data_IF_666060352646
#
_entry.id   IF_666060352646
#
_cell.length_a   1.000
_cell.length_b   1.000
_cell.length_c   1.000
_cell.angle_alpha   90.00
_cell.angle_beta   90.00
_cell.angle_gamma   90.00
#
_symmetry.space_group_name_H-M   'P 1'
#
loop_
_entity.id
_entity.type
_entity.pdbx_description
1 polymer ?
#
# COMPACT_ATOMS: atom_id res chain seq x y z
N UNK A 1 -16.10 7.81 0.71
CA UNK A 1 -17.21 7.38 1.47
C UNK A 1 -17.18 7.01 2.77
N UNK A 2 -16.76 5.65 3.36
CA UNK A 2 -16.02 5.62 4.25
C UNK A 2 -14.72 5.58 4.40
N UNK A 3 -13.98 5.32 5.87
CA UNK A 3 -12.05 5.70 6.17
C UNK A 3 -12.16 4.90 6.60
N UNK A 4 -11.22 4.69 7.22
CA UNK A 4 -10.30 3.66 8.06
C UNK A 4 -9.87 4.99 9.41
N UNK A 5 -9.97 3.82 10.56
CA UNK A 5 -10.21 4.76 12.00
C UNK A 5 -8.77 5.47 12.10
N UNK A 6 -8.79 6.41 12.53
CA UNK A 6 -7.65 7.10 13.17
C UNK A 6 -7.10 7.56 14.61
N UNK A 7 -6.24 8.06 15.02
CA UNK A 7 -5.66 8.76 16.34
C UNK A 7 -5.14 7.69 17.43
N UNK A 8 -4.60 8.20 18.53
CA UNK A 8 -4.01 7.37 19.28
C UNK A 8 -4.75 6.40 19.89
N UNK A 9 -5.83 5.46 19.72
CA UNK A 9 -6.54 4.46 19.99
C UNK A 9 -6.72 3.05 18.58
N UNK A 10 -5.86 3.71 17.44
CA UNK A 10 -5.51 2.37 16.43
C UNK A 10 -4.12 2.00 16.21
N UNK A 11 -4.49 0.37 16.70
CA UNK A 11 -3.19 -0.59 16.46
C UNK A 11 -2.46 -0.08 15.28
N UNK A 12 -1.00 0.55 15.38
CA UNK A 12 -0.84 0.41 13.56
C UNK A 12 -0.91 -0.94 13.20
N UNK A 13 -1.10 -1.27 11.76
CA UNK A 13 -1.46 -1.89 11.22
C UNK A 13 -2.66 -2.47 10.99
N UNK A 14 -3.78 -2.08 11.53
CA UNK A 14 -5.44 -2.28 11.43
C UNK A 14 -5.97 -0.96 11.02
N UNK A 15 -6.96 -1.77 9.85
CA UNK A 15 -7.08 -0.80 8.86
C UNK A 15 -9.00 -0.48 9.45
N UNK A 16 -9.84 -0.52 10.45
CA UNK A 16 -10.89 -0.87 11.18
C UNK A 16 -11.43 0.53 10.18
N UNK A 17 -12.81 0.31 9.43
CA UNK A 17 -13.29 0.87 8.51
C UNK A 17 -14.84 2.08 9.45
N UNK A 18 -14.87 3.20 9.19
CA UNK A 18 -16.07 3.86 9.79
C UNK A 18 -16.52 4.96 9.13
N UNK A 19 -17.58 5.26 9.61
CA UNK A 19 -18.46 6.49 8.59
C UNK A 19 -17.69 7.56 8.15
N UNK A 20 -17.56 8.16 6.83
CA UNK A 20 -17.17 9.18 6.39
C UNK A 20 -18.18 9.75 5.79
N UNK A 21 -17.96 10.57 4.70
CA UNK A 21 -19.39 11.00 3.28
C UNK A 21 -20.36 10.72 4.23
N UNK A 22 -20.41 9.14 3.96
CA UNK A 22 -21.44 8.47 4.70
C UNK A 22 -21.59 8.31 6.31
N UNK A 23 -22.91 8.43 6.45
CA UNK A 23 -23.08 8.36 8.20
C UNK A 23 -23.96 6.83 8.28
N UNK A 24 -24.14 6.17 7.65
CA UNK A 24 -24.27 4.95 7.68
C UNK A 24 -24.50 4.41 6.11
N UNK A 25 -24.67 2.82 6.27
CA UNK A 25 -24.73 1.70 5.21
C UNK A 25 -25.48 0.42 5.49
N UNK A 26 -26.31 0.09 4.40
CA UNK A 26 -26.99 -1.43 4.77
C UNK A 26 -26.47 -1.89 3.56
N UNK A 27 -26.58 -3.80 4.04
CA UNK A 27 -26.38 -4.20 2.68
C UNK A 27 -27.07 -5.47 2.86
N UNK A 28 -28.47 -4.89 2.05
CA UNK A 28 -29.70 -5.94 1.96
C UNK A 28 -29.66 -7.35 1.50
N UNK A 29 -29.12 -7.33 0.41
CA UNK A 29 -28.57 -8.51 -0.38
C UNK A 29 -27.51 -8.63 -0.38
N UNK A 30 -26.94 -9.81 -1.19
CA UNK A 30 -25.39 -10.31 -1.47
C UNK A 30 -24.43 -9.12 -2.10
N UNK A 31 -25.18 -8.70 -3.18
CA UNK A 31 -24.97 -8.11 -4.21
C UNK A 31 -25.60 -6.28 -4.26
N UNK A 32 -25.56 -6.02 -2.89
CA UNK A 32 -26.24 -4.64 -2.92
C UNK A 32 -26.08 -3.86 -1.86
N UNK A 33 -25.23 -2.52 -1.80
CA UNK A 33 -24.95 -1.72 -0.80
C UNK A 33 -25.28 -0.40 -0.97
N UNK A 34 -26.25 0.31 0.09
CA UNK A 34 -26.88 1.55 0.20
C UNK A 34 -26.21 2.67 1.20
N UNK A 35 -25.60 3.52 0.49
CA UNK A 35 -25.42 4.50 1.70
C UNK A 35 -25.97 5.22 1.95
N UNK A 36 -26.16 6.01 3.26
CA UNK A 36 -26.80 7.32 3.41
C UNK A 36 -25.56 8.00 3.59
N UNK A 37 -26.00 9.31 2.90
CA UNK A 37 -24.64 10.67 3.32
C UNK A 37 -25.17 11.55 4.33
N UNK A 38 -24.39 11.73 4.73
CA UNK A 38 -24.25 13.35 5.59
C UNK A 38 -25.20 14.20 5.01
N UNK A 39 -25.59 15.09 6.09
CA UNK A 39 -26.63 15.98 5.03
C UNK A 39 -25.15 17.27 5.48
N UNK A 40 -25.89 18.57 4.49
CA UNK A 40 -24.86 19.70 4.73
C UNK A 40 -23.16 19.21 4.73
N UNK A 41 -22.45 18.68 4.01
CA UNK A 41 -21.31 18.43 3.81
C UNK A 41 -21.35 19.04 2.01
N UNK A 42 -20.21 20.20 2.34
CA UNK A 42 -20.01 21.13 1.67
C UNK A 42 -18.27 21.12 1.17
N UNK A 43 -18.75 21.35 -0.27
CA UNK A 43 -17.08 21.80 -0.71
C UNK A 43 -16.42 22.80 -0.40
N UNK A 44 -14.75 22.68 -0.23
CA UNK A 44 -14.44 23.65 -0.46
C UNK A 44 -14.96 25.41 -1.35
N UNK A 45 -15.36 26.40 -0.41
CA UNK A 45 -15.52 27.49 -1.21
C UNK A 45 -14.93 28.10 -2.03
N UNK A 46 -14.03 27.56 -3.26
CA UNK A 46 -13.37 28.04 -4.33
C UNK A 46 -13.90 27.81 -5.65
N UNK A 47 -13.70 28.31 -6.46
CA UNK A 47 -14.14 28.43 -7.80
C UNK A 47 -13.37 26.85 -8.57
N UNK A 48 -13.90 26.17 -9.21
CA UNK A 48 -15.50 26.06 -9.64
C UNK A 48 -17.02 26.04 -9.03
N UNK A 49 -16.27 25.06 -7.87
CA UNK A 49 -17.63 24.33 -7.25
C UNK A 49 -18.08 25.35 -5.75
N UNK A 50 -17.76 26.62 -5.56
CA UNK A 50 -18.42 27.80 -4.41
C UNK A 50 -18.94 26.93 -3.70
N UNK A 51 -18.46 26.14 -2.87
CA UNK A 51 -18.89 25.87 -1.63
C UNK A 51 -20.20 25.09 -1.27
N UNK A 52 -20.95 24.88 -2.62
CA UNK A 52 -22.21 23.94 -2.57
C UNK A 52 -22.67 22.51 -1.81
N UNK A 53 -23.52 21.88 -1.32
CA UNK A 53 -23.52 20.80 -0.65
C UNK A 53 -23.10 19.64 -2.03
N UNK A 54 -22.42 18.35 -0.77
CA UNK A 54 -22.27 17.55 -1.78
C UNK A 54 -23.61 16.80 -1.51
N UNK A 55 -23.88 15.75 -2.81
CA UNK A 55 -25.12 15.30 -2.93
C UNK A 55 -24.88 13.47 -3.68
N UNK A 56 -25.67 12.82 -3.62
CA UNK A 56 -25.40 11.51 -4.09
C UNK A 56 -25.47 11.58 -5.62
N UNK A 57 -25.63 12.68 -6.16
CA UNK A 57 -25.17 12.64 -8.01
C UNK A 57 -23.64 12.60 -7.78
N UNK A 58 -22.65 13.59 -6.90
CA UNK A 58 -21.51 13.58 -6.79
C UNK A 58 -20.74 12.23 -6.43
N UNK A 59 -21.51 11.32 -6.08
CA UNK A 59 -20.56 9.75 -5.72
C UNK A 59 -21.17 9.26 -6.72
N UNK A 60 -21.97 9.45 -7.39
CA UNK A 60 -22.37 8.35 -8.55
C UNK A 60 -21.39 9.25 -9.97
N UNK A 61 -21.62 10.01 -10.57
CA UNK A 61 -20.33 11.21 -11.14
C UNK A 61 -19.07 10.43 -10.89
N UNK A 62 -18.47 10.15 -9.61
CA UNK A 62 -16.93 9.81 -9.19
C UNK A 62 -16.97 8.88 -9.88
N UNK A 63 -17.71 7.61 -9.37
CA UNK A 63 -17.62 6.64 -9.95
C UNK A 63 -17.52 5.93 -11.52
N UNK A 64 -19.02 6.51 -11.87
CA UNK A 64 -19.20 6.35 -13.51
C UNK A 64 -17.94 6.70 -13.41
N UNK A 65 -17.49 7.71 -13.73
CA UNK A 65 -16.20 8.61 -14.17
C UNK A 65 -14.73 7.57 -14.08
N UNK A 66 -14.47 7.46 -12.65
CA UNK A 66 -13.86 5.93 -12.75
C UNK A 66 -13.83 4.79 -12.93
N UNK A 67 -14.67 4.39 -13.81
CA UNK A 67 -15.39 2.76 -14.14
C UNK A 67 -14.96 3.16 -15.39
N UNK A 68 -15.13 4.11 -16.16
CA UNK A 68 -15.20 4.72 -17.75
C UNK A 68 -13.77 5.40 -18.03
N UNK A 69 -13.06 5.47 -16.96
CA UNK A 69 -11.72 5.83 -17.46
C UNK A 69 -10.76 5.06 -18.16
N UNK A 70 -9.97 5.48 -19.29
CA UNK A 70 -9.70 4.07 -20.10
C UNK A 70 -7.75 4.42 -19.48
N UNK A 71 -7.96 3.08 -18.97
CA UNK A 71 -6.52 2.58 -18.79
C UNK A 71 -5.81 3.23 -17.15
N UNK A 72 -7.20 3.66 -16.45
CA UNK A 72 -7.46 3.38 -15.23
C UNK A 72 -6.41 2.46 -14.03
N UNK A 73 -5.24 2.47 -13.11
CA UNK A 73 -4.48 1.47 -12.97
C UNK A 73 -5.14 0.85 -11.72
N UNK A 74 -6.10 1.57 -11.15
CA UNK A 74 -7.13 1.24 -9.86
C UNK A 74 -8.15 0.88 -10.34
N UNK A 75 -9.37 0.96 -11.59
CA UNK A 75 -9.62 0.43 -12.17
C UNK A 75 -10.52 -1.13 -11.30
N UNK A 76 -9.22 -2.09 -11.11
CA UNK A 76 -9.54 -3.06 -10.34
C UNK A 76 -10.46 -3.07 -8.61
N UNK A 77 -10.22 -1.56 -8.38
CA UNK A 77 -10.57 -2.10 -7.28
C UNK A 77 -12.62 -1.78 -7.22
N UNK A 78 -13.20 -1.56 -8.21
CA UNK A 78 -14.38 -1.03 -8.02
C UNK A 78 -14.70 -1.94 -9.51
N UNK A 79 -13.73 -3.00 -10.26
CA UNK A 79 -14.50 -3.96 -11.35
C UNK A 79 -15.71 -4.79 -11.23
N UNK A 80 -15.85 -5.18 -9.64
CA UNK A 80 -17.23 -6.11 -9.16
C UNK A 80 -18.54 -4.86 -8.83
N UNK A 81 -18.05 -4.03 -9.17
CA UNK A 81 -19.45 -2.94 -9.22
C UNK A 81 -20.19 -2.77 -10.58
N UNK A 82 -20.98 -3.28 -10.55
CA UNK A 82 -22.06 -3.38 -11.84
C UNK A 82 -22.99 -1.61 -11.87
N UNK A 83 -22.98 -0.93 -10.91
CA UNK A 83 -23.49 0.37 -11.10
C UNK A 83 -23.70 1.00 -10.09
N UNK A 84 -23.63 2.54 -9.93
CA UNK A 84 -23.75 3.24 -8.89
C UNK A 84 -25.32 4.41 -9.26
N UNK A 85 -26.39 4.22 -8.49
CA UNK A 85 -27.00 4.79 -8.34
C UNK A 85 -27.70 6.13 -7.47
N UNK A 86 -27.35 7.08 -7.95
CA UNK A 86 -28.44 8.35 -6.50
C UNK A 86 -29.94 8.03 -6.98
N UNK A 87 -30.19 7.03 -5.32
CA UNK A 87 -31.75 6.95 -5.36
C UNK A 87 -32.36 8.31 -4.71
N UNK A 88 -31.93 9.31 -4.26
CA UNK A 88 -32.58 9.94 -3.84
C UNK A 88 -30.96 11.33 -3.33
N UNK A 89 -31.35 12.65 -3.16
CA UNK A 89 -29.97 13.46 -2.59
C UNK A 89 -29.04 12.94 -1.68
N UNK A 90 -29.85 12.47 -1.04
CA UNK A 90 -28.45 11.96 0.21
C UNK A 90 -28.50 10.08 0.16
N UNK A 91 -29.47 9.53 -1.19
CA UNK A 91 -29.27 7.89 -0.80
C UNK A 91 -28.27 7.34 -1.93
N UNK A 92 -27.14 6.83 -1.50
CA UNK A 92 -26.78 5.85 -2.89
C UNK A 92 -27.03 4.78 -2.75
N UNK A 93 -27.16 4.01 -3.91
CA UNK A 93 -26.71 2.42 -3.89
C UNK A 93 -25.44 1.98 -4.89
N UNK A 94 -25.07 1.12 -4.63
CA UNK A 94 -24.12 -0.12 -5.35
C UNK A 94 -24.75 -1.17 -5.44
N UNK A 95 -24.88 -1.23 -6.82
CA UNK A 95 -25.15 -3.05 -7.43
C UNK A 95 -23.71 -3.79 -7.43
N UNK A 96 -23.72 -4.77 -7.12
CA UNK A 96 -22.47 -5.47 -7.51
C UNK A 96 -22.80 -6.51 -8.89
N UNK A 97 -21.56 -6.86 -9.65
CA UNK A 97 -21.75 -7.91 -10.59
C UNK A 97 -22.24 -9.50 -9.70
N UNK A 98 -21.72 -9.71 -9.05
CA UNK A 98 -21.19 -10.83 -7.85
C UNK A 98 -21.01 -10.51 -6.41
N UNK A 99 -21.05 -11.27 -5.44
CA UNK A 99 -21.06 -11.06 -4.23
C UNK A 99 -19.41 -10.40 -3.64
N UNK A 100 -19.09 -9.30 -3.11
CA UNK A 100 -17.87 -8.90 -2.89
C UNK A 100 -17.44 -8.52 -1.74
N UNK A 101 -16.86 -8.74 -0.97
CA UNK A 101 -16.96 -8.40 0.61
C UNK A 101 -16.11 -7.43 0.91
N UNK A 102 -15.24 -7.06 -0.26
CA UNK A 102 -14.24 -5.97 0.12
C UNK A 102 -14.39 -4.71 -0.58
N UNK A 103 -16.00 -4.28 -0.86
CA UNK A 103 -16.18 -3.16 -1.46
C UNK A 103 -16.03 -1.73 -0.35
N UNK A 104 -16.29 -2.03 0.88
CA UNK A 104 -16.07 -0.93 1.94
C UNK A 104 -14.67 -0.44 1.94
N UNK A 105 -13.82 -1.97 1.90
CA UNK A 105 -12.14 -1.69 1.86
C UNK A 105 -11.93 -0.74 0.82
N UNK A 106 -12.04 -1.35 -0.50
CA UNK A 106 -12.01 -0.24 -1.77
C UNK A 106 -12.24 1.19 -1.63
N UNK A 107 -13.51 1.36 -1.11
CA UNK A 107 -14.10 2.94 -0.53
C UNK A 107 -13.32 3.48 0.57
N UNK A 108 -12.65 2.76 1.13
CA UNK A 108 -12.03 3.61 1.71
C UNK A 108 -10.40 3.32 2.01
N UNK A 109 -10.32 3.25 0.33
CA UNK A 109 -9.11 2.90 -0.09
C UNK A 109 -8.23 4.39 -0.50
N UNK A 110 -7.18 5.01 0.34
CA UNK A 110 -6.83 6.36 0.15
C UNK A 110 -6.12 6.55 -1.18
N UNK A 111 -5.97 5.75 -2.10
CA UNK A 111 -5.56 5.98 -3.33
C UNK A 111 -6.23 6.48 -4.58
N UNK A 112 -7.19 5.97 -4.30
CA UNK A 112 -8.29 6.17 -5.81
C UNK A 112 -9.73 6.57 -5.44
N UNK A 113 -10.04 6.23 -4.66
CA UNK A 113 -11.88 6.69 -4.18
C UNK A 113 -12.26 7.81 -3.23
N UNK A 114 -11.87 8.79 -3.41
CA UNK A 114 -11.96 10.01 -3.52
C UNK A 114 -13.14 10.26 -3.92
N UNK A 115 -14.25 11.36 -3.53
CA UNK A 115 -15.21 11.92 -4.04
C UNK A 115 -14.76 13.02 -4.82
N UNK A 116 -14.89 13.50 -6.44
CA UNK A 116 -14.54 14.41 -6.80
C UNK A 116 -15.87 15.18 -7.60
N UNK A 117 -15.49 16.61 -7.69
CA UNK A 117 -16.82 17.24 -8.10
C UNK A 117 -16.50 17.48 -9.68
N UNK A 118 -17.96 17.34 -10.21
CA UNK A 118 -18.37 17.14 -11.80
C UNK A 118 -17.41 18.67 -12.13
N UNK A 119 -17.81 19.73 -11.44
CA UNK A 119 -17.31 20.85 -12.38
C UNK A 119 -15.64 21.53 -12.24
N UNK A 120 -14.99 20.48 -11.18
CA UNK A 120 -13.44 20.28 -11.17
C UNK A 120 -12.97 19.92 -12.58
N UNK A 121 -13.77 18.89 -12.80
CA UNK A 121 -13.31 17.69 -13.88
C UNK A 121 -13.49 18.39 -14.95
N UNK A 122 -14.92 18.82 -15.37
CA UNK A 122 -15.15 19.42 -16.38
C UNK A 122 -14.58 20.76 -16.89
N UNK A 123 -13.77 21.99 -15.79
CA UNK A 123 -13.11 22.82 -15.88
C UNK A 123 -12.06 22.68 -16.16
N UNK A 124 -11.29 21.43 -15.27
CA UNK A 124 -9.40 21.63 -15.57
C UNK A 124 -9.21 20.31 -15.97
N UNK A 125 -9.99 19.18 -16.72
CA UNK A 125 -9.56 17.69 -16.97
C UNK A 125 -8.57 17.04 -16.03
N UNK A 126 -7.26 17.75 -16.10
CA UNK A 126 -5.92 17.15 -15.37
C UNK A 126 -5.92 18.06 -13.91
N UNK A 127 -6.80 16.62 -12.85
CA UNK A 127 -6.66 16.99 -11.05
C UNK A 127 -5.06 17.15 -11.05
N UNK A 128 -4.12 16.93 -11.34
CA UNK A 128 -3.06 17.47 -11.30
C UNK A 128 -2.34 18.49 -10.93
N UNK A 129 -3.26 19.25 -10.96
CA UNK A 129 -3.39 20.89 -11.02
C UNK A 129 -3.50 21.20 -9.89
N UNK A 130 -2.56 22.16 -9.19
CA UNK A 130 -2.58 22.61 -7.78
C UNK A 130 -4.23 23.47 -7.31
N UNK A 131 -4.71 23.95 -8.60
CA UNK A 131 -5.93 24.79 -8.58
C UNK A 131 -7.00 23.55 -9.07
N UNK A 132 -6.53 22.65 -9.17
CA UNK A 132 -8.36 21.19 -9.11
C UNK A 132 -7.69 21.03 -7.91
N UNK A 133 -7.30 21.11 -6.43
CA UNK A 133 -7.11 20.30 -5.38
C UNK A 133 -8.60 21.19 -5.04
N UNK A 134 -9.89 20.61 -4.98
CA UNK A 134 -11.02 20.99 -4.37
C UNK A 134 -11.55 19.75 -3.72
N UNK A 135 -11.73 19.63 -2.79
CA UNK A 135 -12.51 18.44 -1.97
C UNK A 135 -13.54 18.83 -0.94
N UNK A 136 -14.02 17.70 -0.38
CA UNK A 136 -14.78 18.21 0.94
C UNK A 136 -13.76 17.58 2.34
N UNK A 137 -12.40 17.84 2.18
CA UNK A 137 -11.69 17.74 3.54
C UNK A 137 -11.22 18.57 4.54
N UNK A 138 -10.74 18.22 5.71
CA UNK A 138 -10.44 19.25 6.74
C UNK A 138 -9.27 20.17 6.27
N UNK A 139 -8.36 20.63 5.07
CA UNK A 139 -7.83 21.28 4.87
C UNK A 139 -7.73 21.74 3.06
N UNK A 140 -7.52 23.21 2.82
CA UNK A 140 -7.65 23.66 1.46
C UNK A 140 -6.02 23.69 1.46
N UNK A 141 -5.88 23.31 0.05
CA UNK A 141 -4.64 24.07 -0.64
C UNK A 141 -4.56 25.52 -0.37
N UNK A 142 -3.86 25.91 0.36
CA UNK A 142 -2.80 27.16 0.31
C UNK A 142 -2.06 27.67 -0.74
N UNK A 143 -0.43 27.20 -0.85
CA UNK A 143 0.27 26.96 -1.65
C UNK A 143 1.07 25.38 -1.80
N UNK A 144 1.08 25.71 -3.08
CA UNK A 144 2.22 24.60 -3.75
C UNK A 144 3.73 25.47 -4.20
N UNK A 145 4.51 24.55 -3.81
CA UNK A 145 6.25 25.23 -4.14
C UNK A 145 6.39 23.92 -4.58
N UNK A 146 6.71 23.17 -6.10
CA UNK A 146 6.92 21.79 -6.08
C UNK A 146 8.70 21.92 -5.76
N UNK A 147 8.68 20.77 -5.20
CA UNK A 147 10.23 20.39 -4.76
C UNK A 147 10.48 20.84 -3.14
N UNK A 148 10.06 21.96 -3.07
CA UNK A 148 10.10 22.95 -1.43
C UNK A 148 8.96 22.37 -0.24
N UNK A 149 7.91 22.87 -0.59
CA UNK A 149 6.76 22.36 0.56
C UNK A 149 5.29 23.02 0.09
N UNK A 150 4.36 22.15 0.44
CA UNK A 150 2.82 22.25 0.32
C UNK A 150 2.53 22.66 1.88
N UNK A 151 1.44 24.04 1.36
CA UNK A 151 0.69 24.35 2.44
C UNK A 151 -0.63 24.41 2.64
N UNK A 152 -1.04 23.87 3.88
CA UNK A 152 -2.84 23.51 3.62
C UNK A 152 -2.79 24.58 4.89
N UNK A 153 -4.01 25.30 5.22
CA UNK A 153 -5.01 25.62 5.67
C UNK A 153 -6.46 24.94 6.35
N UNK A 154 -6.50 25.49 7.43
CA UNK A 154 -7.98 24.37 8.17
C UNK A 154 -9.31 25.14 7.09
N UNK A 155 -9.92 24.17 6.59
CA UNK A 155 -11.39 23.98 6.20
C UNK A 155 -12.37 24.95 7.29
N UNK A 156 -12.76 26.01 7.51
CA UNK A 156 -13.74 26.36 7.97
C UNK A 156 -14.94 25.50 8.14
N UNK A 157 -15.45 25.22 7.11
CA UNK A 157 -16.51 24.40 6.92
C UNK A 157 -16.76 22.68 6.25
N UNK A 158 -15.48 22.40 7.37
CA UNK A 158 -15.18 21.00 7.58
C UNK A 158 -16.21 20.02 8.09
N UNK A 159 -16.75 19.32 7.84
CA UNK A 159 -18.39 18.60 8.28
C UNK A 159 -18.27 18.06 9.44
N UNK A 160 -17.11 17.88 9.89
CA UNK A 160 -16.72 17.06 11.40
C UNK A 160 -16.57 17.91 12.56
N UNK A 161 -17.27 17.93 13.59
CA UNK A 161 -17.41 18.72 14.13
C UNK A 161 -15.94 18.92 15.23
N UNK A 162 -15.54 19.85 15.89
CA UNK A 162 -13.95 19.98 16.24
C UNK A 162 -13.48 19.37 15.68
N UNK A 163 -13.23 18.88 14.36
CA UNK A 163 -12.09 18.88 13.34
C UNK A 163 -11.96 19.84 12.29
N UNK A 164 -10.41 20.02 11.75
CA UNK A 164 -9.39 19.89 12.41
C UNK A 164 -8.95 21.10 13.68
N UNK A 165 -8.30 19.97 14.83
CA UNK A 165 -7.78 21.14 15.74
C UNK A 165 -6.56 21.81 15.51
N UNK A 166 -6.19 22.12 14.14
CA UNK A 166 -5.02 22.34 14.11
C UNK A 166 -5.20 23.83 12.65
N UNK A 167 -4.84 24.77 12.66
CA UNK A 167 -5.09 25.57 11.99
C UNK A 167 -4.01 25.42 10.34
N UNK A 168 -3.71 24.47 10.35
CA UNK A 168 -3.05 24.10 9.00
C UNK A 168 -1.67 23.45 9.09
N UNK A 169 -1.07 22.79 7.64
CA UNK A 169 0.00 21.82 7.62
C UNK A 169 0.49 22.35 6.83
N UNK A 170 2.15 22.37 7.41
CA UNK A 170 3.09 22.67 6.20
C UNK A 170 4.10 21.74 5.98
N UNK A 171 3.57 20.91 4.65
CA UNK A 171 4.18 19.64 4.03
C UNK A 171 5.46 19.85 3.89
N UNK A 172 6.74 19.88 4.17
CA UNK A 172 8.10 20.02 3.89
C UNK A 172 8.46 19.29 2.76
N UNK A 173 9.29 19.32 1.57
CA UNK A 173 10.11 18.19 0.76
C UNK A 173 11.74 18.35 1.15
N UNK A 174 11.70 17.08 1.46
CA UNK A 174 13.22 17.04 2.22
C UNK A 174 13.91 15.71 1.76
N UNK A 175 15.03 16.06 0.56
CA UNK A 175 15.38 14.42 0.25
C UNK A 175 16.61 13.89 0.31
N UNK A 176 17.49 15.15 1.55
CA UNK A 176 18.63 14.54 2.33
C UNK A 176 17.77 14.32 3.52
N UNK A 177 18.42 12.78 3.69
CA UNK A 177 18.14 11.88 4.79
C UNK A 177 18.81 12.80 6.24
N UNK A 178 19.39 13.03 6.01
CA UNK A 178 20.79 13.59 7.12
C UNK A 178 20.47 15.23 7.51
N UNK A 179 19.75 16.11 6.60
CA UNK A 179 19.14 17.54 6.66
C UNK A 179 17.52 17.00 7.23
N UNK A 180 16.75 16.76 6.84
CA UNK A 180 15.58 15.44 7.58
C UNK A 180 15.58 15.46 9.11
N UNK A 181 17.04 14.70 9.87
CA UNK A 181 17.29 13.89 11.07
C UNK A 181 17.57 15.64 11.66
N UNK A 182 17.70 16.38 11.11
CA UNK A 182 18.92 17.71 11.76
C UNK A 182 17.69 18.46 11.65
N UNK A 183 16.64 18.24 11.14
CA UNK A 183 15.19 19.36 10.91
C UNK A 183 14.73 18.68 12.05
N UNK A 184 14.42 17.48 12.00
CA UNK A 184 13.85 16.44 13.00
C UNK A 184 14.05 17.18 14.49
N UNK A 185 15.78 17.09 15.03
CA UNK A 185 16.26 17.57 16.21
C UNK A 185 16.01 18.67 16.24
N UNK A 186 15.90 19.70 15.69
CA UNK A 186 15.71 21.66 16.00
C UNK A 186 14.40 21.71 15.87
N UNK A 187 13.41 20.69 15.56
CA UNK A 187 12.06 20.99 15.57
C UNK A 187 10.98 21.92 14.55
N UNK A 188 12.00 21.23 13.33
CA UNK A 188 11.44 21.94 11.79
C UNK A 188 10.11 21.24 12.14
N UNK A 189 10.27 19.99 12.02
CA UNK A 189 9.18 18.78 12.00
C UNK A 189 8.97 18.17 13.19
N UNK A 190 7.26 18.53 13.51
CA UNK A 190 6.62 18.22 14.48
C UNK A 190 6.21 16.43 14.01
N UNK A 191 5.73 16.21 13.16
CA UNK A 191 5.41 14.63 12.84
C UNK A 191 5.98 14.41 11.69
N UNK A 192 6.51 12.97 11.63
CA UNK A 192 6.80 12.10 9.74
C UNK A 192 5.11 12.19 9.48
N UNK A 193 4.63 12.80 8.85
CA UNK A 193 3.52 12.09 7.59
C UNK A 193 3.79 11.05 7.18
N UNK A 194 4.95 10.58 7.21
CA UNK A 194 5.39 9.54 5.50
C UNK A 194 5.42 8.31 6.25
N UNK A 195 4.74 7.27 6.52
CA UNK A 195 5.08 5.85 6.72
C UNK A 195 6.28 5.33 6.66
N UNK A 196 7.34 5.85 5.76
CA UNK A 196 8.55 5.46 5.77
C UNK A 196 9.62 6.62 6.09
N UNK A 197 9.34 7.67 6.59
CA UNK A 197 10.03 8.81 7.10
C UNK A 197 10.00 8.56 8.50
N UNK A 198 9.96 7.68 9.69
CA UNK A 198 10.56 6.76 10.13
C UNK A 198 11.92 7.31 10.93
N UNK A 199 12.19 7.11 12.21
CA UNK A 199 13.68 7.48 12.23
C UNK A 199 14.47 6.30 12.13
N UNK A 200 15.79 6.54 11.38
CA UNK A 200 16.66 5.26 10.85
C UNK A 200 16.17 4.32 12.14
N UNK A 201 16.71 3.04 11.91
CA UNK A 201 17.31 2.20 13.19
C UNK A 201 18.32 2.44 13.50
N UNK A 202 19.50 2.45 12.72
CA UNK A 202 20.83 3.31 13.07
C UNK A 202 20.83 4.22 13.61
N UNK A 203 20.21 5.50 13.76
CA UNK A 203 19.88 6.77 14.37
C UNK A 203 18.92 6.75 15.44
N UNK A 204 18.49 5.87 15.65
CA UNK A 204 17.34 5.70 16.84
C UNK A 204 17.93 5.49 18.53
N UNK A 205 19.10 5.42 18.55
CA UNK A 205 19.72 4.67 19.76
C UNK A 205 19.95 6.07 20.23
N UNK A 206 21.04 6.40 19.63
CA UNK A 206 21.35 8.26 19.56
C UNK A 206 20.29 9.65 19.54
N UNK A 207 18.98 9.23 18.85
CA UNK A 207 17.78 10.38 19.41
C UNK A 207 17.44 10.11 20.50
N UNK A 208 17.20 8.30 20.97
CA UNK A 208 16.45 8.12 22.13
C UNK A 208 16.73 8.94 22.84
N UNK A 209 18.29 8.65 23.34
CA UNK A 209 19.58 9.43 24.37
C UNK A 209 19.22 10.90 24.34
N UNK A 210 19.56 11.52 23.37
CA UNK A 210 19.89 12.64 22.86
C UNK A 210 18.23 13.59 23.13
N UNK A 211 17.01 12.94 22.95
CA UNK A 211 15.26 13.62 23.13
C UNK A 211 14.72 12.34 23.57
N UNK A 212 14.90 12.61 24.59
CA UNK A 212 14.12 11.32 25.37
C UNK A 212 12.76 11.58 25.62
N UNK A 213 12.38 13.15 25.56
CA UNK A 213 11.13 13.36 25.89
C UNK A 213 10.16 13.27 24.21
N UNK A 214 10.74 12.69 22.90
CA UNK A 214 9.90 12.33 21.84
C UNK A 214 9.05 11.12 22.20
N UNK A 215 8.15 11.04 21.40
CA UNK A 215 7.01 10.26 21.04
C UNK A 215 7.61 8.87 20.34
N UNK A 216 7.81 8.07 20.74
CA UNK A 216 8.11 6.55 19.63
C UNK A 216 7.38 5.44 20.15
N UNK A 217 7.15 5.31 18.49
CA UNK A 217 6.11 3.82 18.61
C UNK A 217 6.54 2.12 17.30
N UNK A 218 6.60 1.65 17.45
CA UNK A 218 7.11 0.68 16.44
C UNK A 218 6.14 -0.29 16.24
N UNK A 219 6.40 -0.55 14.58
CA UNK A 219 5.37 -0.73 13.78
C UNK A 219 6.09 -2.15 12.84
N UNK A 220 5.17 -3.20 12.79
CA UNK A 220 5.60 -3.72 10.97
C UNK A 220 5.25 -3.25 10.12
N UNK A 221 6.09 -3.21 9.09
CA UNK A 221 4.95 -2.54 7.67
C UNK A 221 4.40 -3.49 6.70
N UNK A 222 3.68 -2.81 6.59
CA UNK A 222 2.59 -4.15 5.52
C UNK A 222 2.96 -3.59 3.82
N UNK A 223 3.83 -3.45 3.65
CA UNK A 223 4.68 -3.44 2.64
C UNK A 223 5.06 -4.54 2.67
N UNK A 224 4.88 -5.68 1.98
CA UNK A 224 5.92 -6.72 0.98
C UNK A 224 7.56 -6.64 0.28
N UNK A 225 8.48 -6.99 0.13
CA UNK A 225 9.37 -6.81 -0.67
C UNK A 225 10.26 -8.12 -1.58
N UNK A 226 9.92 -8.15 -2.68
CA UNK A 226 10.28 -9.31 -3.41
C UNK A 226 10.59 -9.79 -4.75
N UNK A 227 11.23 -11.05 -5.16
CA UNK A 227 11.80 -10.93 -6.89
C UNK A 227 10.44 -10.83 -7.46
N UNK A 228 10.43 -10.32 -8.58
CA UNK A 228 9.50 -10.47 -9.90
C UNK A 228 10.24 -11.24 -10.79
N UNK A 229 9.33 -12.61 -11.52
CA UNK A 229 9.56 -12.90 -12.29
C UNK A 229 8.51 -13.64 -13.17
N UNK A 230 8.76 -13.73 -14.89
CA UNK A 230 7.79 -13.66 -15.83
C UNK A 230 7.77 -15.44 -15.67
N UNK A 231 6.72 -15.67 -15.24
CA UNK A 231 5.99 -17.39 -14.95
C UNK A 231 5.76 -17.78 -15.92
N UNK A 232 5.51 -17.09 -16.89
CA UNK A 232 4.69 -17.62 -18.52
C UNK A 232 5.95 -17.73 -19.81
N UNK A 233 7.55 -17.37 -18.87
CA UNK A 233 8.91 -17.37 -19.68
C UNK A 233 9.64 -18.54 -19.29
N UNK A 234 10.58 -19.40 -19.99
CA UNK A 234 11.35 -19.60 -19.36
C UNK A 234 12.76 -18.58 -19.12
N UNK A 235 13.59 -18.59 -17.72
CA UNK A 235 13.19 -20.17 -17.11
C UNK A 235 12.28 -20.62 -16.07
N UNK A 236 12.00 -19.11 -15.39
CA UNK A 236 11.14 -19.55 -15.01
C UNK A 236 9.47 -19.37 -14.69
N UNK A 237 8.89 -20.12 -16.05
CA UNK A 237 7.64 -21.01 -16.17
C UNK A 237 8.07 -22.27 -15.29
N UNK A 238 9.27 -22.85 -15.10
CA UNK A 238 9.72 -24.03 -14.04
C UNK A 238 9.96 -23.79 -12.54
N UNK A 239 8.70 -24.06 -11.95
CA UNK A 239 9.00 -23.99 -10.76
C UNK A 239 10.00 -24.29 -9.29
N UNK A 240 10.69 -25.38 -10.01
CA UNK A 240 12.21 -25.37 -9.51
C UNK A 240 13.31 -24.47 -9.96
N UNK A 241 13.26 -23.55 -10.44
CA UNK A 241 13.91 -22.31 -10.81
C UNK A 241 13.77 -21.52 -9.87
N UNK A 242 12.10 -20.94 -9.58
CA UNK A 242 11.49 -20.18 -8.71
C UNK A 242 11.84 -20.50 -7.38
N UNK A 243 11.94 -21.96 -6.92
CA UNK A 243 12.23 -22.64 -5.87
C UNK A 243 13.71 -22.23 -5.40
N UNK A 244 14.56 -22.32 -6.18
CA UNK A 244 15.92 -22.06 -6.23
C UNK A 244 16.15 -20.72 -5.74
N UNK A 245 15.73 -19.45 -6.38
CA UNK A 245 15.89 -18.47 -6.10
C UNK A 245 15.23 -18.18 -5.22
N UNK A 246 14.18 -19.05 -4.51
CA UNK A 246 13.77 -18.63 -3.03
C UNK A 246 15.11 -19.54 -1.74
N UNK A 247 15.55 -20.02 -1.84
CA UNK A 247 16.44 -20.71 -1.30
C UNK A 247 17.91 -20.36 -1.12
N UNK A 248 18.13 -19.41 -2.35
CA UNK A 248 19.22 -18.84 -2.86
C UNK A 248 19.55 -17.41 -1.34
N UNK A 249 18.59 -17.17 -0.68
CA UNK A 249 18.49 -15.81 -0.69
C UNK A 249 17.90 -16.17 1.16
N UNK A 250 18.92 -15.67 1.89
CA UNK A 250 18.56 -15.57 3.34
C UNK A 250 17.90 -13.69 3.58
N UNK A 251 16.73 -14.47 4.12
CA UNK A 251 15.79 -13.16 4.30
C UNK A 251 15.89 -12.26 5.51
N UNK A 252 16.56 -13.68 6.54
CA UNK A 252 16.90 -12.78 8.09
C UNK A 252 18.35 -12.14 8.34
N UNK A 253 18.80 -12.82 7.40
CA UNK A 253 20.22 -12.10 7.19
C UNK A 253 19.76 -10.61 6.40
N UNK A 254 19.36 -10.61 5.72
CA UNK A 254 18.87 -9.05 4.79
C UNK A 254 18.48 -8.13 5.94
N UNK A 255 17.35 -8.60 6.48
CA UNK A 255 16.67 -7.65 7.78
C UNK A 255 17.36 -7.55 8.96
N UNK A 256 18.90 -8.12 9.24
CA UNK A 256 19.66 -8.11 10.06
C UNK A 256 20.70 -7.05 9.95
N UNK A 257 20.91 -7.45 8.70
CA UNK A 257 22.31 -6.07 8.36
C UNK A 257 21.79 -4.90 7.49
N UNK A 258 20.93 -4.92 7.43
CA UNK A 258 19.94 -3.37 6.59
C UNK A 258 19.08 -2.78 7.51
N UNK A 259 18.24 -3.53 7.68
CA UNK A 259 16.56 -2.41 8.77
C UNK A 259 17.18 -3.11 10.35
N UNK A 260 17.83 -3.64 10.27
CA UNK A 260 17.95 -4.29 12.04
C UNK A 260 17.16 -4.73 13.21
N UNK A 261 15.68 -4.69 12.62
CA UNK A 261 14.76 -5.22 12.81
C UNK A 261 13.75 -5.50 11.61
N UNK A 262 12.47 -6.76 11.80
CA UNK A 262 11.51 -7.28 11.06
C UNK A 262 11.61 -8.73 10.67
N UNK A 263 11.04 -9.51 9.97
CA UNK A 263 10.66 -10.19 9.89
C UNK A 263 10.61 -11.09 8.35
N UNK A 264 11.23 -12.23 8.33
CA UNK A 264 10.47 -12.71 6.74
C UNK A 264 9.26 -12.51 6.31
N UNK A 265 8.43 -12.28 5.37
CA UNK A 265 7.14 -12.08 4.99
C UNK A 265 6.32 -13.24 3.78
N UNK A 266 5.51 -13.91 4.40
CA UNK A 266 4.80 -14.22 3.53
C UNK A 266 4.42 -13.32 1.77
N UNK A 267 3.30 -13.83 1.19
CA UNK A 267 2.95 -13.06 -0.22
C UNK A 267 1.79 -11.63 1.21
N UNK A 268 1.21 -11.93 1.62
CA UNK A 268 0.64 -10.78 2.80
C UNK A 268 1.89 -9.92 3.62
N UNK A 269 1.80 -8.92 3.45
CA UNK A 269 3.50 -8.40 4.06
C UNK A 269 2.73 -8.54 5.92
N UNK A 270 3.97 -8.56 6.96
CA UNK A 270 3.49 -9.30 8.28
C UNK A 270 3.21 -8.08 9.07
N UNK A 271 2.83 -6.69 8.36
CA UNK A 271 2.12 -5.59 9.00
C UNK A 271 0.62 -5.83 9.01
N UNK A 272 -0.07 -6.65 8.18
CA UNK A 272 -1.59 -6.82 7.78
C UNK A 272 -1.37 -8.25 8.98
N UNK A 273 -1.10 -8.07 10.35
CA UNK A 273 -1.04 -9.62 11.07
C UNK A 273 -2.16 -10.48 10.88
N UNK A 274 -3.55 -10.06 11.33
CA UNK A 274 -4.82 -10.45 11.09
C UNK A 274 -5.16 -11.45 9.89
N UNK A 275 -4.22 -10.85 8.44
CA UNK A 275 -3.97 -12.11 6.96
C UNK A 275 -3.01 -12.75 7.11
N UNK A 276 -1.77 -12.52 7.99
CA UNK A 276 -0.79 -12.81 7.17
C UNK A 276 -0.10 -13.93 8.65
N UNK A 277 0.02 -15.60 8.12
CA UNK A 277 0.33 -16.23 8.55
C UNK A 277 1.74 -16.09 8.76
N UNK A 278 2.39 -17.38 9.64
CA UNK A 278 3.75 -17.04 10.29
C UNK A 278 4.75 -18.01 8.95
N UNK A 279 5.89 -17.84 8.82
CA UNK A 279 6.32 -18.51 7.92
C UNK A 279 6.25 -20.10 8.05
N UNK A 280 6.28 -20.39 9.42
CA UNK A 280 6.29 -22.22 9.78
C UNK A 280 4.82 -22.18 9.61
N UNK A 281 3.72 -21.84 9.56
CA UNK A 281 2.26 -21.80 9.36
C UNK A 281 2.08 -22.05 7.56
N UNK A 282 2.98 -21.80 6.74
CA UNK A 282 2.49 -21.81 5.37
C UNK A 282 2.47 -23.33 4.76
N UNK A 283 2.75 -24.35 5.99
CA UNK A 283 2.33 -25.77 5.67
C UNK A 283 3.34 -26.22 4.59
N UNK A 284 3.20 -27.05 3.39
CA UNK A 284 4.50 -27.43 2.46
C UNK A 284 5.59 -26.95 2.26
N UNK A 285 4.70 -25.32 1.78
CA UNK A 285 5.84 -24.04 1.40
C UNK A 285 6.48 -23.62 2.19
N UNK A 286 6.45 -23.82 3.59
CA UNK A 286 7.35 -23.07 4.82
C UNK A 286 9.06 -23.48 4.17
N UNK A 287 9.34 -25.02 3.60
CA UNK A 287 10.83 -25.23 3.13
C UNK A 287 11.42 -24.58 2.53
N UNK A 288 10.35 -24.14 1.65
CA UNK A 288 11.08 -23.05 0.34
C UNK A 288 11.45 -21.80 1.07
N UNK A 289 11.23 -20.97 1.66
CA UNK A 289 11.75 -19.95 2.42
C UNK A 289 13.14 -20.19 3.59
N UNK A 290 13.79 -21.71 3.43
CA UNK A 290 14.82 -21.92 4.46
C UNK A 290 16.29 -21.66 3.39
N UNK A 291 16.72 -21.05 3.86
CA UNK A 291 18.33 -20.45 3.03
C UNK A 291 18.82 -21.64 3.43
N UNK A 292 19.40 -22.32 2.11
CA UNK A 292 20.14 -23.56 1.35
C UNK A 292 20.70 -23.13 -0.07
N UNK A 293 22.26 -22.83 0.20
CA UNK A 293 22.43 -22.06 -1.54
C UNK A 293 22.60 -23.63 -2.35
N UNK A 294 22.67 -24.85 -1.64
CA UNK A 294 23.43 -25.86 -1.98
C UNK A 294 22.02 -26.81 -2.78
N UNK A 295 21.39 -26.53 -1.91
CA UNK A 295 19.72 -27.14 -2.48
C UNK A 295 19.13 -26.44 -3.52
N UNK A 296 19.64 -24.88 -3.60
CA UNK A 296 19.26 -24.00 -4.56
C UNK A 296 20.14 -24.17 -6.21
N UNK A 297 21.50 -24.50 -6.03
CA UNK A 297 21.78 -25.94 -7.29
C UNK A 297 21.83 -26.69 -7.76
N UNK A 298 21.12 -27.54 -6.67
CA UNK A 298 20.33 -28.67 -7.11
C UNK A 298 19.14 -29.05 -7.82
N UNK A 299 18.32 -27.73 -7.09
CA UNK A 299 17.24 -27.52 -8.08
C UNK A 299 17.41 -27.01 -9.14
N UNK A 300 18.67 -26.06 -9.64
CA UNK A 300 18.68 -25.30 -10.83
C UNK A 300 19.38 -26.35 -11.41
N UNK A 301 20.27 -27.34 -11.21
CA UNK A 301 20.86 -28.95 -12.26
C UNK A 301 19.39 -29.11 -12.65
N UNK A 302 18.91 -29.56 -11.72
CA UNK A 302 17.26 -30.56 -12.07
C UNK A 302 16.73 -29.71 -13.01
N UNK A 303 16.88 -28.57 -13.24
CA UNK A 303 15.98 -27.74 -14.14
C UNK A 303 16.76 -27.47 -15.34
N UNK A 304 17.96 -28.09 -15.74
CA UNK A 304 18.87 -27.90 -16.65
C UNK A 304 19.91 -26.98 -16.79
N UNK A 305 20.06 -26.27 -15.54
CA UNK A 305 20.97 -25.20 -15.23
C UNK A 305 22.61 -25.89 -14.28
N UNK A 306 22.98 -26.76 -14.75
CA UNK A 306 24.18 -27.55 -13.71
C UNK A 306 25.24 -26.64 -13.42
N UNK A 307 25.49 -25.73 -14.33
CA UNK A 307 26.44 -24.67 -14.47
C UNK A 307 25.71 -23.29 -13.64
N UNK A 308 24.92 -23.46 -13.27
CA UNK A 308 24.31 -22.40 -12.76
C UNK A 308 23.20 -21.80 -13.77
N UNK A 309 22.64 -20.36 -13.74
CA UNK A 309 21.66 -19.57 -14.05
C UNK A 309 21.99 -18.26 -14.13
N UNK A 310 22.15 -17.58 -15.66
CA UNK A 310 22.59 -16.38 -15.66
C UNK A 310 21.32 -15.21 -16.15
N UNK A 311 21.55 -13.90 -15.50
CA UNK A 311 19.96 -13.65 -15.86
C UNK A 311 20.29 -12.14 -15.20
N UNK A 312 19.53 -10.98 -16.00
CA UNK A 312 19.60 -9.83 -15.21
C UNK A 312 18.40 -9.65 -14.09
N UNK A 313 18.46 -8.50 -12.97
CA UNK A 313 18.05 -8.29 -12.03
C UNK A 313 17.64 -6.67 -12.11
N UNK A 314 16.61 -6.40 -12.47
CA UNK A 314 16.30 -4.58 -12.65
C UNK A 314 15.71 -4.52 -11.39
N UNK A 315 15.84 -3.37 -10.51
CA UNK A 315 16.11 -2.57 -9.61
C UNK A 315 15.64 -1.08 -9.66
N UNK A 316 15.50 -0.44 -8.53
CA UNK A 316 15.46 1.29 -8.63
C UNK A 316 16.25 1.70 -6.97
N UNK A 317 16.80 2.55 -7.17
CA UNK A 317 17.50 3.34 -6.18
C UNK A 317 16.49 4.52 -5.68
N UNK A 318 14.93 4.62 -6.39
CA UNK A 318 14.05 5.12 -5.59
C UNK A 318 13.62 5.37 -4.43
N UNK A 319 13.76 4.01 -3.77
CA UNK A 319 12.92 3.99 -2.63
C UNK A 319 14.02 4.09 -1.26
N UNK A 320 15.19 4.43 -1.15
CA UNK A 320 15.99 5.15 -0.54
C UNK A 320 17.04 3.99 -0.45
N UNK A 321 18.69 4.47 -0.05
CA UNK A 321 19.35 3.59 0.17
C UNK A 321 19.44 2.44 1.00
N UNK A 322 18.99 2.35 1.71
CA UNK A 322 18.52 1.25 2.48
C UNK A 322 18.08 -0.02 1.79
N UNK A 323 17.14 0.31 1.13
CA UNK A 323 16.01 -0.62 0.10
C UNK A 323 17.29 -1.54 -1.55
N UNK A 324 18.19 -0.25 -1.41
CA UNK A 324 18.97 -0.27 -2.51
C UNK A 324 20.59 -1.63 -1.59
N UNK A 325 20.79 -1.27 -0.79
CA UNK A 325 21.87 -1.53 0.13
C UNK A 325 21.48 -3.31 0.58
N UNK A 326 19.97 -3.47 0.41
CA UNK A 326 19.02 -4.52 0.57
C UNK A 326 18.89 -6.06 -0.65
N UNK A 327 18.75 -4.78 -1.90
CA UNK A 327 18.69 -5.61 -2.78
C UNK A 327 20.23 -5.94 -3.08
N UNK A 328 21.51 -5.12 -3.56
CA UNK A 328 22.76 -5.87 -3.32
C UNK A 328 22.91 -6.98 -2.66
N UNK A 329 22.49 -6.69 -1.66
CA UNK A 329 22.53 -8.09 -0.51
C UNK A 329 21.81 -9.27 -0.85
N UNK A 330 20.81 -9.37 -1.41
CA UNK A 330 19.93 -10.64 -2.13
C UNK A 330 20.83 -11.05 -3.27
N UNK A 331 21.25 -10.03 -4.06
CA UNK A 331 22.09 -9.90 -5.39
C UNK A 331 23.59 -11.03 -5.36
N UNK A 332 23.85 -10.82 -4.36
CA UNK A 332 25.57 -11.35 -3.54
C UNK A 332 24.69 -12.68 -3.40
N UNK A 333 23.76 -12.84 -2.12
CA UNK A 333 23.35 -14.57 -2.05
C UNK A 333 22.49 -14.89 -3.26
N UNK A 334 22.40 -14.85 -4.06
CA UNK A 334 21.71 -15.36 -5.23
C UNK A 334 23.12 -15.88 -6.05
N UNK A 335 23.91 -15.17 -5.61
CA UNK A 335 25.44 -15.77 -6.79
C UNK A 335 25.61 -16.85 -6.23
N UNK A 336 25.82 -16.87 -4.53
CA UNK A 336 26.20 -17.99 -3.86
C UNK A 336 25.19 -19.46 -4.31
N UNK A 337 23.74 -19.53 -4.55
CA UNK A 337 22.73 -20.00 -4.65
C UNK A 337 23.55 -20.63 -6.00
N UNK A 338 24.00 -19.75 -7.09
CA UNK A 338 24.54 -20.59 -8.69
C UNK A 338 23.55 -19.55 -9.53
N UNK A 339 23.15 -18.66 -9.09
CA UNK A 339 22.77 -17.71 -9.68
C UNK A 339 23.21 -16.11 -9.87
N UNK A 340 23.70 -15.98 -11.26
CA UNK A 340 24.83 -14.70 -11.49
C UNK A 340 23.46 -13.39 -12.44
N UNK A 341 23.20 -12.96 -11.16
CA UNK A 341 22.01 -11.52 -11.50
C UNK A 341 22.97 -10.16 -12.07
N UNK A 342 22.67 -9.60 -13.09
CA UNK A 342 23.11 -8.70 -13.47
C UNK A 342 22.33 -7.47 -12.90
N UNK A 343 22.78 -7.00 -12.04
CA UNK A 343 22.23 -5.98 -11.80
C UNK A 343 21.97 -4.55 -12.55
N UNK A 344 20.56 -3.99 -12.73
CA UNK A 344 19.88 -3.23 -13.72
C UNK A 344 19.40 -1.99 -12.69
N UNK A 345 20.19 -0.90 -12.62
CA UNK A 345 19.34 0.37 -11.84
C UNK A 345 18.71 1.13 -12.49
N UNK A 346 17.60 1.33 -12.41
CA UNK A 346 16.70 1.73 -13.31
C UNK A 346 16.17 3.34 -12.29
N UNK A 347 16.56 4.58 -13.01
CA UNK A 347 15.48 5.93 -12.27
C UNK A 347 13.90 5.01 -11.98
N UNK A 348 13.53 5.76 -11.31
CA UNK A 348 12.55 5.65 -10.26
C UNK A 348 11.01 5.31 -11.70
N UNK A 349 10.49 6.79 -12.11
CA UNK A 349 9.54 7.32 -12.84
C UNK A 349 9.98 6.05 -13.86
N UNK A 350 10.92 5.80 -14.51
CA UNK A 350 11.24 4.55 -15.55
C UNK A 350 10.71 3.02 -14.93
N UNK A 351 10.97 3.22 -13.52
CA UNK A 351 10.86 1.65 -13.04
C UNK A 351 9.44 1.36 -12.99
N UNK A 352 8.89 2.59 -12.93
CA UNK A 352 7.44 2.38 -12.45
C UNK A 352 6.48 2.36 -13.34
N UNK A 353 6.56 3.24 -14.37
CA UNK A 353 6.33 2.67 -15.78
C UNK A 353 6.55 1.68 -16.22
N UNK A 354 7.43 1.20 -16.21
CA UNK A 354 7.73 -0.42 -16.98
C UNK A 354 7.61 -1.37 -16.17
N UNK A 355 8.95 -1.92 -15.21
CA UNK A 355 9.40 -3.17 -14.49
C UNK A 355 7.96 -3.12 -13.55
N UNK A 356 7.60 -1.83 -12.76
CA UNK A 356 6.55 -2.09 -11.51
C UNK A 356 5.40 -2.77 -12.57
N UNK A 357 5.01 -2.79 -13.43
CA UNK A 357 4.25 -3.02 -14.79
C UNK A 357 3.91 -4.28 -15.35
N UNK A 358 5.20 -5.47 -14.74
CA UNK A 358 5.79 -6.37 -15.39
C UNK A 358 6.32 -6.53 -16.79
N UNK A 359 6.98 -5.37 -17.12
CA UNK A 359 7.71 -4.98 -18.48
C UNK A 359 9.34 -4.98 -17.90
N UNK A 360 10.13 -6.04 -18.11
CA UNK A 360 11.11 -6.06 -17.54
C UNK A 360 11.75 -7.34 -18.38
N UNK A 361 13.29 -7.34 -18.17
CA UNK A 361 13.82 -9.10 -18.40
C UNK A 361 14.65 -9.83 -17.43
N UNK A 362 14.55 -10.43 -17.75
CA UNK A 362 15.19 -11.72 -16.43
C UNK A 362 14.17 -11.62 -14.95
N UNK A 363 14.92 -10.68 -14.44
CA UNK A 363 13.95 -10.79 -12.75
C UNK A 363 13.89 -9.37 -12.62
N UNK A 364 12.89 -8.81 -11.81
CA UNK A 364 13.22 -7.80 -11.23
C UNK A 364 12.85 -7.80 -9.41
N UNK A 365 13.15 -6.29 -8.53
CA UNK A 365 13.74 -6.71 -7.13
C UNK A 365 12.95 -5.46 -6.53
N UNK A 366 12.18 -5.28 -5.85
CA UNK A 366 11.21 -4.15 -5.87
C UNK A 366 10.36 -4.34 -3.93
N UNK A 367 10.08 -2.89 -3.75
CA UNK A 367 8.33 -3.39 -3.17
C UNK A 367 7.39 -3.39 -3.68
N UNK A 368 6.48 -4.26 -3.45
CA UNK A 368 4.99 -4.25 -3.48
C UNK A 368 4.67 -2.73 -3.14
N UNK A 369 3.39 -2.73 -3.37
CA UNK A 369 2.11 -1.73 -3.39
C UNK A 369 1.88 -1.99 -1.86
N UNK A 370 1.84 -0.83 -0.70
CA UNK A 370 0.93 -0.77 0.47
C UNK A 370 -0.62 -1.65 0.14
N UNK A 371 -0.65 -2.52 1.08
CA UNK A 371 -2.15 -2.99 0.88
C UNK A 371 -3.05 -2.84 2.67
N UNK A 372 -4.21 -2.38 2.55
CA UNK A 372 -4.50 -2.35 3.77
C UNK A 372 -5.92 -3.41 4.62
N UNK A 373 -5.82 -4.37 3.31
CA UNK A 373 -6.65 -5.40 3.00
C UNK A 373 -5.77 -6.62 2.33
N UNK A 374 -6.30 -8.13 2.32
CA UNK A 374 -5.82 -9.15 2.14
C UNK A 374 -5.92 -9.08 0.21
N UNK A 375 -7.31 -8.68 0.09
CA UNK A 375 -7.94 -8.84 -1.62
C UNK A 375 -6.48 -8.28 -3.04
N UNK A 376 -6.17 -6.93 -2.48
CA UNK A 376 -5.74 -5.80 -3.14
C UNK A 376 -3.76 -6.79 -2.94
N UNK A 377 -3.55 -7.33 -2.03
CA UNK A 377 -2.15 -8.15 -1.82
C UNK A 377 -2.42 -9.44 -3.07
N UNK A 378 -3.38 -10.06 -3.09
CA UNK A 378 -3.56 -11.09 -3.34
C UNK A 378 -4.21 -11.22 -4.61
N UNK A 379 -4.79 -10.58 -4.96
CA UNK A 379 -6.55 -11.04 -5.94
C UNK A 379 -5.18 -9.51 -7.45
N UNK A 380 -4.76 -8.55 -6.89
CA UNK A 380 -4.24 -7.43 -7.62
C UNK A 380 -2.69 -8.13 -8.11
N UNK A 381 -1.87 -9.21 -7.62
CA UNK A 381 -0.59 -9.36 -7.56
C UNK A 381 -1.23 -11.43 -8.43
N UNK A 382 -1.64 -11.96 -8.57
CA UNK A 382 -1.72 -12.94 -9.13
C UNK A 382 -3.12 -13.16 -9.55
N UNK A 383 -4.22 -12.68 -10.27
CA UNK A 383 -5.36 -12.48 -10.98
C UNK A 383 -4.69 -11.87 -12.48
N UNK A 384 -4.91 -12.93 -13.52
CA UNK A 384 -4.11 -12.11 -15.55
C UNK A 384 -4.76 -10.96 -15.60
N UNK A 385 -5.89 -10.36 -14.82
CA UNK A 385 -6.22 -9.56 -15.88
C UNK A 385 -5.62 -8.12 -15.08
N UNK A 386 -5.16 -8.14 -14.16
CA UNK A 386 -4.85 -7.15 -13.04
C UNK A 386 -3.13 -6.37 -13.91
N UNK A 387 -2.92 -5.42 -13.79
CA UNK A 387 -2.40 -4.07 -14.36
C UNK A 387 -0.22 -4.61 -12.86
N UNK A 388 -1.15 -4.84 -11.99
CA UNK A 388 -0.34 -5.12 -10.98
C UNK A 388 0.69 -6.97 -10.88
N UNK A 389 -0.06 -7.88 -11.37
CA UNK A 389 0.43 -8.68 -12.10
C UNK A 389 1.50 -9.51 -13.15
N UNK A 390 3.02 -8.94 -12.05
CA UNK A 390 3.78 -8.26 -12.81
C UNK A 390 4.95 -9.47 -13.26
N UNK A 391 4.54 -10.24 -12.75
CA UNK A 391 4.77 -12.05 -12.54
C UNK A 391 4.16 -12.67 -14.00
N UNK A 392 3.09 -12.09 -14.51
CA UNK A 392 2.20 -12.77 -15.42
C UNK A 392 1.68 -14.11 -14.86
N UNK A 393 0.82 -14.28 -13.90
CA UNK A 393 0.49 -15.99 -13.40
C UNK A 393 -0.50 -15.70 -14.07
N UNK A 394 -0.79 -16.96 -14.48
CA UNK A 394 -1.69 -17.76 -14.92
C UNK A 394 -2.63 -18.78 -14.20
N UNK A 395 -2.36 -19.30 -13.40
CA UNK A 395 -2.74 -20.78 -12.49
C UNK A 395 -4.59 -20.78 -12.17
N UNK A 396 -4.81 -21.38 -12.90
CA UNK A 396 -6.93 -21.71 -12.61
C UNK A 396 -6.67 -22.16 -10.61
N UNK A 397 -5.94 -22.34 -10.61
CA UNK A 397 -5.90 -22.85 -9.04
C UNK A 397 -6.10 -21.89 -7.94
N UNK A 398 -5.18 -21.16 -8.08
CA UNK A 398 -4.74 -19.75 -6.87
C UNK A 398 -5.96 -18.85 -7.71
N UNK A 399 -5.84 -18.45 -9.14
CA UNK A 399 -7.33 -17.76 -9.32
C UNK A 399 -8.78 -18.39 -8.77
N UNK A 400 -9.10 -19.50 -8.83
CA UNK A 400 -10.68 -20.23 -8.02
C UNK A 400 -10.45 -19.61 -6.31
N UNK A 401 -9.18 -19.62 -5.96
CA UNK A 401 -9.09 -19.77 -4.36
C UNK A 401 -9.39 -18.18 -4.36
N UNK A 402 -8.77 -17.44 -5.19
CA UNK A 402 -8.97 -15.48 -4.99
C UNK A 402 -10.36 -15.09 -5.15
N UNK A 403 -11.41 -16.26 -5.89
CA UNK A 403 -12.34 -15.79 -6.60
C UNK A 403 -13.51 -16.23 -5.37
N UNK A 404 -13.40 -17.45 -4.86
CA UNK A 404 -13.86 -17.52 -3.59
C UNK A 404 -13.79 -16.81 -2.36
N UNK A 405 -12.83 -16.17 -1.96
CA UNK A 405 -12.56 -15.55 -1.20
C UNK A 405 -13.44 -14.21 -0.98
N UNK A 406 -13.34 -13.80 -2.15
CA UNK A 406 -14.37 -12.42 -2.39
C UNK A 406 -15.67 -12.87 -2.11
N UNK A 407 -15.79 -13.87 -2.40
CA UNK A 407 -17.62 -14.11 -1.95
C UNK A 407 -17.94 -14.67 -0.69
N UNK A 408 -17.19 -14.73 0.26
CA UNK A 408 -16.77 -15.52 1.23
C UNK A 408 -17.12 -14.61 2.65
N UNK A 409 -18.47 -14.32 3.43
CA UNK A 409 -19.12 -13.40 3.82
C UNK A 409 -18.61 -13.70 5.66
N UNK A 410 -18.31 -14.76 6.20
CA UNK A 410 -17.88 -15.09 7.63
C UNK A 410 -16.40 -14.96 7.64
N UNK A 411 -15.97 -13.99 8.08
CA UNK A 411 -14.72 -13.58 8.15
C UNK A 411 -13.73 -14.54 8.85
N UNK A 412 -14.02 -15.41 9.69
CA UNK A 412 -12.99 -16.62 10.01
C UNK A 412 -12.66 -17.85 8.75
N UNK A 413 -13.59 -18.02 8.35
CA UNK A 413 -13.77 -19.03 7.21
C UNK A 413 -13.07 -18.33 6.15
N UNK A 414 -13.48 -17.09 5.76
CA UNK A 414 -12.77 -16.12 4.59
C UNK A 414 -10.90 -16.00 5.01
N UNK A 415 -10.56 -15.80 6.22
CA UNK A 415 -9.20 -15.75 7.03
C UNK A 415 -8.80 -17.32 6.59
N UNK A 416 -9.38 -18.42 6.79
CA UNK A 416 -8.70 -20.05 6.77
C UNK A 416 -8.25 -19.53 4.94
N UNK A 417 -9.24 -19.55 4.45
CA UNK A 417 -8.52 -19.51 2.72
C UNK A 417 -8.10 -18.09 2.71
N UNK A 418 -7.87 -17.50 3.25
CA UNK A 418 -6.59 -16.59 2.47
C UNK A 418 -5.32 -16.85 3.22
N UNK A 419 -5.01 -18.12 4.26
CA UNK A 419 -3.84 -18.32 4.61
C UNK A 419 -3.78 -19.72 3.68
N UNK A 420 -4.64 -20.27 3.16
CA UNK A 420 -4.66 -21.27 2.22
C UNK A 420 -4.15 -20.70 0.54
N UNK A 421 -4.70 -19.89 0.21
CA UNK A 421 -3.72 -18.93 -0.66
C UNK A 421 -2.73 -18.50 -0.66
N UNK A 422 -1.77 -18.20 0.63
CA UNK A 422 -0.74 -17.86 0.58
C UNK A 422 0.42 -19.17 0.94
N UNK A 423 -0.48 -20.70 1.81
CA UNK A 423 -0.01 -21.25 1.38
C UNK A 423 0.61 -22.20 0.14
N UNK A 424 -0.52 -21.95 -0.46
CA UNK A 424 -0.02 -22.27 -2.07
C UNK A 424 0.47 -21.65 -3.49
N UNK A 425 0.40 -20.18 -2.99
CA UNK A 425 1.74 -19.50 -3.23
C UNK A 425 3.04 -20.06 -3.00
N UNK A 426 2.92 -20.06 -1.52
CA UNK A 426 4.29 -20.36 -1.31
C UNK A 426 4.77 -21.44 -1.54
N UNK A 427 4.28 -22.56 -2.07
CA UNK A 427 4.67 -24.01 -3.01
C UNK A 427 5.42 -23.70 -4.26
N UNK A 428 4.34 -22.80 -4.51
CA UNK A 428 4.77 -22.25 -6.56
C UNK A 428 5.81 -21.42 -6.48
N UNK A 429 6.16 -19.99 -5.68
CA UNK A 429 6.88 -19.54 -5.56
C UNK A 429 7.08 -18.31 -7.04
N UNK A 430 5.78 -18.33 -7.24
CA UNK A 430 5.90 -17.07 -8.11
C UNK A 430 5.94 -15.69 -8.31
N UNK A 431 6.13 -15.14 -6.64
CA UNK A 431 7.09 -14.15 -6.46
C UNK A 431 7.76 -14.68 -5.38
N UNK A 432 8.76 -13.87 -5.09
CA UNK A 432 10.04 -14.37 -4.25
C UNK A 432 9.42 -13.47 -2.57
N UNK A 433 8.86 -13.34 -2.27
CA UNK A 433 8.88 -12.73 -1.08
C UNK A 433 10.36 -12.58 0.12
N UNK A 434 10.64 -11.73 0.96
CA UNK A 434 11.85 -11.45 1.22
C UNK A 434 11.51 -11.04 2.81
N UNK A 435 11.06 -9.53 3.08
CA UNK A 435 10.88 -9.02 4.57
C UNK A 435 9.55 -8.32 4.74
N UNK A 436 9.39 -7.99 5.69
CA UNK A 436 8.79 -6.73 6.28
C UNK A 436 9.57 -6.24 7.48
N UNK A 437 10.41 -4.81 7.20
CA UNK A 437 10.91 -4.38 8.28
C UNK A 437 10.33 -3.79 9.54
N UNK A 438 10.56 -3.47 10.72
CA UNK A 438 10.36 -3.08 11.79
C UNK A 438 10.03 -1.52 11.48
N UNK A 439 9.43 -0.15 11.65
CA UNK A 439 9.57 0.75 11.84
C UNK A 439 9.33 1.63 12.90
N UNK A 440 10.19 2.45 13.70
CA UNK A 440 9.81 3.24 14.50
C UNK A 440 9.58 5.28 14.09
N UNK A 441 8.02 5.15 14.43
CA UNK A 441 7.57 5.98 13.97
C UNK A 441 7.78 7.38 15.07
N UNK A 442 8.17 8.40 15.05
CA UNK A 442 8.72 9.18 16.50
C UNK A 442 7.95 10.80 16.02
N UNK A 443 7.65 11.20 16.92
CA UNK A 443 6.43 12.53 17.11
C UNK A 443 7.12 13.70 18.46
N UNK A 444 6.53 14.75 18.40
CA UNK A 444 6.54 16.09 19.39
C UNK A 444 5.91 15.74 20.66
N UNK A 445 6.04 15.77 21.68
CA UNK A 445 5.50 15.33 22.83
C UNK A 445 3.97 16.19 22.87
N UNK A 446 4.32 16.98 22.13
CA UNK A 446 2.84 18.44 22.17
C UNK A 446 1.67 17.81 20.95
N UNK A 447 2.44 16.94 20.04
CA UNK A 447 1.41 16.22 19.30
C UNK A 447 0.53 15.53 20.13
N UNK A 448 -0.60 15.57 20.12
CA UNK A 448 -1.89 14.73 20.63
C UNK A 448 -2.79 13.96 19.83
N UNK A 449 -3.15 12.91 20.04
CA UNK A 449 -4.03 12.14 19.31
C UNK A 449 -3.31 11.63 17.94
N UNK A 450 -2.06 11.57 17.95
CA UNK A 450 -1.10 10.69 16.83
C UNK A 450 -0.81 9.83 16.70
N UNK A 451 -1.38 8.61 15.94
CA UNK A 451 -0.96 7.54 16.08
C UNK A 451 0.16 7.02 14.64
N UNK A 452 1.04 6.22 14.44
CA UNK A 452 1.52 5.88 13.01
C UNK A 452 0.36 4.47 12.94
N UNK A 453 0.29 4.78 11.18
CA UNK A 453 -0.13 3.78 10.83
C UNK A 453 -0.07 3.69 9.44
N UNK A 454 0.29 2.51 8.50
CA UNK A 454 0.78 2.49 7.28
C UNK A 454 -0.11 2.46 6.31
N UNK A 455 -0.52 3.55 6.23
CA UNK A 455 -1.39 4.33 4.86
C UNK A 455 -1.05 5.37 4.38
N UNK A 456 -1.64 5.78 3.35
CA UNK A 456 -1.54 7.38 2.25
C UNK A 456 -2.51 8.11 2.68
N UNK A 457 -3.32 8.31 3.86
CA UNK A 457 -4.03 8.81 4.50
C UNK A 457 -3.47 9.78 5.78
N UNK A 458 -3.15 10.53 5.18
CA UNK A 458 -2.29 11.38 6.22
C UNK A 458 -3.32 12.96 6.40
N UNK A 459 -3.96 13.10 5.29
CA UNK A 459 -5.33 14.26 5.44
C UNK A 459 -6.05 14.12 7.04
N UNK A 460 -6.76 12.58 7.04
CA UNK A 460 -7.78 12.14 7.97
C UNK A 460 -6.88 12.49 9.92
N UNK A 461 -5.79 11.60 9.44
CA UNK A 461 -4.57 11.67 10.79
C UNK A 461 -4.18 13.08 11.29
N UNK A 462 -4.08 13.94 10.29
CA UNK A 462 -3.48 15.28 10.89
C UNK A 462 -4.93 16.09 10.98
N UNK A 463 -6.43 15.93 10.17
CA UNK A 463 -7.72 16.58 11.12
C UNK A 463 -7.93 15.84 12.13
N UNK A 464 -7.25 14.56 12.88
CA UNK A 464 -7.63 14.12 14.22
C UNK A 464 -6.72 14.43 15.08
N UNK A 465 -5.62 14.96 14.98
CA UNK A 465 -4.69 15.44 16.25
C UNK A 465 -4.68 16.76 16.87
N UNK A 466 -4.45 17.32 18.03
CA UNK A 466 -4.47 18.70 18.24
C UNK A 466 -3.35 18.96 19.09
N UNK A 467 -2.58 20.35 19.39
CA UNK A 467 -1.42 20.39 19.78
C UNK A 467 -1.52 20.94 21.21
N UNK A 468 -0.70 20.55 22.30
CA UNK A 468 -0.89 20.65 23.87
C UNK A 468 0.16 21.82 23.74
N UNK A 469 -0.07 23.54 23.29
CA UNK A 469 0.54 24.38 23.60
C UNK A 469 -0.16 25.92 22.91
#
# INVERSE_FOLDING_TARGET
LVRHKVGAGVTPGTFAIEPDLAERWEEPDDTTVVFHLRRGVRWHNKPPVNGRELTADDVKFTYDRFLAEKGNPLRFMLDPVDRVEAVDRYTVRFRLKEPFVWLLNMLANPTGTWIVAREVVEKYGDLRRAEAAIGTGAFLLDRYEPNVKTVFRRNPDYFRPGQPSVDGVDWLVMEDEAAQLAGYRTGQIDCAPWHQWVVRQQDLAELKKSHPQLMYQDFVSNVTTGFYMRTDKPPFNDVRVRRAISHAVDRQVIVDAVFLRGEPTPAIGRGLAEWSPRIDQLGAGAQYYRHDPKEARRLLAEAGFPQGLKTQLTVTGGYGADVLDAFQLAQRQLKEGGIEAELKVQEYGAYMATTFAGKYEGMALGPFSISWEPHTALYGMYAPEQPRNSSHVADAKIIAMLKQQMRTKDVETRRKLIFDIQRYAAEQQYYVYLYSPTFTASWRPFVKNYAPNPSFDYGNRVAALWLDR
#
